data_IF_803731012422
#
_entry.id   IF_803731012422
#
_cell.length_a   1.000
_cell.length_b   1.000
_cell.length_c   1.000
_cell.angle_alpha   90.00
_cell.angle_beta   90.00
_cell.angle_gamma   90.00
#
_symmetry.space_group_name_H-M   'P 1'
#
loop_
_entity.id
_entity.type
_entity.pdbx_description
1 polymer ?
#
# COMPACT_ATOMS: atom_id res chain seq x y z
N UNK A 1 -27.55 1.39 -9.24
CA UNK A 1 -27.95 0.88 -10.61
C UNK A 1 -28.16 1.53 -11.55
N UNK A 2 -29.16 2.54 -11.26
CA UNK A 2 -29.64 3.08 -12.39
C UNK A 2 -28.81 4.17 -12.54
N UNK A 3 -27.84 4.68 -12.21
CA UNK A 3 -27.00 5.81 -13.10
C UNK A 3 -25.85 5.62 -13.46
N UNK A 4 -25.17 4.03 -12.72
CA UNK A 4 -24.62 3.59 -13.58
C UNK A 4 -24.76 2.87 -15.09
N UNK A 5 -26.04 2.52 -15.10
CA UNK A 5 -27.13 2.07 -16.24
C UNK A 5 -27.04 3.22 -16.98
N UNK A 6 -27.33 4.60 -16.64
CA UNK A 6 -27.30 5.75 -17.60
C UNK A 6 -25.68 5.95 -18.03
N UNK A 7 -24.73 5.70 -16.95
CA UNK A 7 -23.60 6.49 -17.40
C UNK A 7 -22.58 5.33 -18.46
N UNK A 8 -23.27 4.15 -18.57
CA UNK A 8 -22.42 2.90 -19.02
C UNK A 8 -22.90 3.28 -20.69
N UNK A 9 -24.37 4.01 -20.72
CA UNK A 9 -24.57 4.27 -22.18
C UNK A 9 -24.22 5.03 -22.55
N UNK A 10 -23.13 6.26 -21.92
CA UNK A 10 -22.40 7.00 -22.51
C UNK A 10 -21.01 7.20 -23.35
N UNK A 11 -20.47 6.00 -22.24
CA UNK A 11 -19.09 5.15 -22.68
C UNK A 11 -18.69 3.94 -21.54
N UNK A 12 -17.72 3.20 -22.49
CA UNK A 12 -17.84 2.33 -21.28
C UNK A 12 -16.79 2.32 -20.18
N UNK A 13 -15.87 3.91 -20.46
CA UNK A 13 -15.32 4.12 -18.89
C UNK A 13 -16.31 5.17 -17.94
N UNK A 14 -17.17 5.37 -18.48
CA UNK A 14 -18.39 6.58 -17.49
C UNK A 14 -18.97 5.42 -16.23
N UNK A 15 -18.40 6.06 -15.16
CA UNK A 15 -18.68 5.21 -14.27
C UNK A 15 -18.95 6.22 -12.65
N UNK A 16 -20.16 5.86 -12.02
CA UNK A 16 -20.03 6.28 -10.65
C UNK A 16 -19.47 5.42 -9.43
N UNK A 17 -18.65 6.25 -8.63
CA UNK A 17 -18.33 5.97 -7.90
C UNK A 17 -18.77 6.42 -6.38
N UNK A 18 -19.23 5.65 -5.73
CA UNK A 18 -19.31 5.93 -4.16
C UNK A 18 -18.62 6.85 -3.52
N UNK A 19 -18.92 7.66 -2.24
CA UNK A 19 -17.84 8.22 -1.48
C UNK A 19 -16.28 7.38 -1.04
N UNK A 20 -17.03 6.21 -1.08
CA UNK A 20 -15.70 4.99 -0.42
C UNK A 20 -14.66 4.82 -1.44
N UNK A 21 -15.64 4.06 -2.52
CA UNK A 21 -14.84 4.09 -3.89
C UNK A 21 -14.42 4.85 -4.05
N UNK A 22 -14.29 6.24 -4.42
CA UNK A 22 -13.83 7.64 -4.58
C UNK A 22 -12.68 7.81 -3.52
N UNK A 23 -12.52 7.84 -2.60
CA UNK A 23 -11.42 7.50 -1.53
C UNK A 23 -10.65 6.43 -1.77
N UNK A 24 -10.91 5.22 -1.59
CA UNK A 24 -9.97 3.93 -2.14
C UNK A 24 -9.12 4.42 -3.39
N UNK A 25 -10.16 4.97 -4.43
CA UNK A 25 -9.04 5.12 -5.99
C UNK A 25 -8.32 5.82 -5.91
N UNK A 26 -8.77 7.10 -4.75
CA UNK A 26 -7.89 8.24 -4.28
C UNK A 26 -5.82 7.56 -3.70
N UNK A 27 -6.57 6.69 -2.77
CA UNK A 27 -5.36 6.02 -2.33
C UNK A 27 -4.57 5.10 -3.11
N UNK A 28 -5.23 4.82 -3.91
CA UNK A 28 -4.71 3.51 -4.60
C UNK A 28 -3.57 4.25 -6.00
N UNK A 29 -4.02 5.69 -6.10
CA UNK A 29 -3.50 6.61 -7.16
C UNK A 29 -2.12 7.19 -6.65
N UNK A 30 -2.62 8.04 -5.03
CA UNK A 30 -1.71 8.53 -4.43
C UNK A 30 -0.58 7.28 -4.18
N UNK A 31 -0.96 6.27 -3.61
CA UNK A 31 0.17 5.59 -2.77
C UNK A 31 -0.05 5.74 -1.22
N UNK A 32 -0.67 6.54 -0.84
CA UNK A 32 -0.16 7.04 0.48
C UNK A 32 -1.77 6.83 1.26
N UNK A 33 -1.68 6.63 2.71
CA UNK A 33 -3.16 6.87 3.32
C UNK A 33 -2.31 6.83 5.14
N UNK A 34 -3.33 7.34 5.61
CA UNK A 34 -3.48 8.20 6.78
C UNK A 34 -3.55 6.70 8.11
N UNK A 35 -3.14 6.15 8.88
CA UNK A 35 -2.91 5.08 9.52
C UNK A 35 -1.70 4.75 10.34
N UNK A 36 -1.54 3.54 10.72
CA UNK A 36 -0.98 2.84 11.37
C UNK A 36 0.40 2.73 11.01
N UNK A 37 0.61 1.76 10.10
CA UNK A 37 1.33 1.38 9.31
C UNK A 37 1.57 -0.12 10.01
N UNK A 38 0.75 -0.85 9.87
CA UNK A 38 0.55 -2.07 10.64
C UNK A 38 0.43 -2.88 9.49
N UNK A 39 0.88 -3.95 9.17
CA UNK A 39 0.30 -5.36 8.31
C UNK A 39 -0.21 -5.91 8.92
N UNK A 40 -1.48 -6.61 8.67
CA UNK A 40 -2.37 -6.96 9.68
C UNK A 40 -2.91 -8.43 8.77
N UNK A 41 -3.45 -9.60 9.59
CA UNK A 41 -4.09 -10.44 8.74
C UNK A 41 -5.33 -11.14 10.26
N UNK A 42 -6.13 -12.05 9.55
CA UNK A 42 -7.18 -12.21 10.32
C UNK A 42 -6.86 -13.72 10.98
N UNK A 43 -6.66 -14.31 12.20
CA UNK A 43 -6.32 -15.07 12.69
C UNK A 43 -7.81 -15.65 13.96
N UNK A 44 -8.17 -16.98 13.65
CA UNK A 44 -9.30 -16.84 15.22
C UNK A 44 -10.28 -16.00 15.10
N UNK A 45 -10.55 -14.99 14.24
CA UNK A 45 -11.95 -14.06 14.54
C UNK A 45 -11.06 -12.47 15.29
N UNK A 46 -10.00 -12.66 15.06
CA UNK A 46 -9.14 -11.72 16.00
C UNK A 46 -8.22 -10.96 15.08
N UNK A 47 -8.25 -10.15 15.06
CA UNK A 47 -6.73 -9.06 13.97
C UNK A 47 -5.83 -9.29 14.27
N UNK A 48 -4.42 -9.95 13.96
CA UNK A 48 -3.12 -10.36 14.18
C UNK A 48 -2.32 -9.53 13.75
N UNK A 49 -1.75 -8.92 14.45
CA UNK A 49 -0.27 -7.96 13.40
C UNK A 49 0.65 -9.09 13.06
N UNK A 50 1.31 -8.92 11.86
CA UNK A 50 2.41 -9.28 11.12
C UNK A 50 3.19 -8.76 11.47
N UNK A 51 3.27 -7.51 11.16
CA UNK A 51 4.45 -6.68 10.94
C UNK A 51 4.15 -5.35 11.07
N UNK A 52 4.69 -4.60 12.08
CA UNK A 52 4.60 -3.09 12.12
C UNK A 52 5.75 -2.81 10.71
N UNK A 53 5.38 -1.84 10.21
CA UNK A 53 6.01 -0.84 9.05
C UNK A 53 7.31 -0.21 9.88
N UNK A 54 8.30 -0.38 9.52
CA UNK A 54 9.27 0.28 9.60
C UNK A 54 9.51 2.06 9.75
N UNK A 55 9.82 2.29 10.85
CA UNK A 55 9.53 3.85 10.94
C UNK A 55 8.47 4.32 11.09
N UNK A 56 7.03 3.79 11.37
CA UNK A 56 5.75 3.75 11.21
C UNK A 56 5.22 4.35 12.96
N UNK A 57 4.14 5.18 13.25
CA UNK A 57 3.78 5.23 14.14
C UNK A 57 3.46 3.87 15.05
N UNK A 58 3.09 2.84 14.55
CA UNK A 58 2.78 1.72 15.34
C UNK A 58 4.30 1.12 16.16
N UNK A 59 5.56 0.94 15.08
CA UNK A 59 6.73 0.69 15.47
C UNK A 59 7.04 1.49 16.60
N UNK A 60 6.72 3.16 16.50
CA UNK A 60 7.69 3.85 17.54
C UNK A 60 6.47 3.79 18.76
N UNK A 61 5.76 3.57 19.47
CA UNK A 61 4.93 2.96 20.43
C UNK A 61 5.06 1.99 20.97
N UNK A 62 5.93 1.06 20.06
CA UNK A 62 6.42 -0.66 20.57
C UNK A 62 4.96 -1.36 19.83
N UNK A 63 4.19 -1.61 19.27
CA UNK A 63 3.66 -2.55 18.71
C UNK A 63 4.02 -3.32 18.04
N UNK A 64 3.98 -4.61 18.20
CA UNK A 64 4.83 -5.74 17.89
C UNK A 64 4.12 -7.36 17.16
N UNK A 65 5.01 -7.69 15.67
CA UNK A 65 4.47 -8.68 15.44
C UNK A 65 3.88 -9.97 16.42
N UNK A 66 2.43 -10.03 16.01
CA UNK A 66 2.28 -11.35 16.99
C UNK A 66 1.56 -10.63 18.11
N UNK A 67 1.42 -9.49 17.91
CA UNK A 67 0.41 -8.71 18.60
C UNK A 67 -1.01 -8.52 18.19
N UNK A 68 -2.34 -9.17 19.23
CA UNK A 68 -3.77 -9.55 18.58
C UNK A 68 -4.27 -8.09 19.19
N UNK A 69 -4.89 -7.62 18.18
CA UNK A 69 -5.85 -6.38 17.99
C UNK A 69 -7.38 -6.66 18.54
N UNK A 70 -7.93 -6.22 20.02
CA UNK A 70 -9.03 -6.93 20.38
C UNK A 70 -9.84 -5.41 20.55
N UNK A 71 -9.64 -4.33 20.77
CA UNK A 71 -9.84 -2.95 20.57
C UNK A 71 -9.50 -1.92 19.87
N UNK A 72 -10.74 -1.01 19.18
CA UNK A 72 -10.01 -0.17 18.37
C UNK A 72 -10.92 0.93 18.68
N UNK A 73 -10.45 2.37 19.47
CA UNK A 73 -10.81 2.86 20.38
C UNK A 73 -12.12 2.40 21.19
N UNK A 74 -13.46 3.00 20.79
CA UNK A 74 -14.47 2.02 21.83
C UNK A 74 -14.92 0.87 21.07
N UNK A 75 -14.19 0.51 20.06
CA UNK A 75 -15.18 -0.72 19.02
C UNK A 75 -13.99 -2.26 19.29
N UNK A 76 -14.96 -2.89 19.82
CA UNK A 76 -14.48 -4.74 19.83
C UNK A 76 -14.67 -5.00 18.24
N UNK A 77 -13.10 -5.59 18.53
CA UNK A 77 -12.66 -6.03 16.95
C UNK A 77 -13.37 -7.45 16.46
N UNK A 78 -13.52 -8.14 17.66
CA UNK A 78 -14.23 -9.67 17.40
C UNK A 78 -15.83 -9.39 16.82
N UNK A 79 -15.80 -9.89 15.28
CA UNK A 79 -16.95 -10.93 15.03
C UNK A 79 -16.84 -9.56 13.67
N UNK A 80 -15.73 -8.61 13.21
CA UNK A 80 -15.39 -7.51 12.48
C UNK A 80 -14.67 -8.74 11.47
N UNK A 81 -14.84 -7.92 9.96
CA UNK A 81 -13.88 -8.68 8.59
C UNK A 81 -13.03 -7.97 8.96
N UNK A 82 -11.70 -8.22 8.06
CA UNK A 82 -10.61 -7.70 8.19
C UNK A 82 -10.29 -5.94 7.66
N UNK A 83 -11.50 -6.08 6.37
CA UNK A 83 -11.40 -4.95 5.71
C UNK A 83 -12.21 -4.17 7.12
N UNK A 84 -13.51 -4.33 7.53
CA UNK A 84 -14.41 -3.07 8.27
C UNK A 84 -13.10 -3.33 9.54
N UNK A 85 -11.93 -3.34 10.21
CA UNK A 85 -11.05 -3.47 11.02
C UNK A 85 -10.00 -2.73 10.22
N UNK A 86 -9.47 -2.44 9.25
CA UNK A 86 -8.62 -1.66 9.14
C UNK A 86 -8.98 -0.66 8.19
N UNK A 87 -10.51 -0.38 8.32
CA UNK A 87 -11.15 0.84 7.78
C UNK A 87 -11.50 1.68 9.19
N UNK A 88 -11.92 1.36 9.96
CA UNK A 88 -11.29 1.66 11.37
C UNK A 88 -10.07 2.21 12.16
N UNK A 89 -9.06 1.63 11.44
CA UNK A 89 -7.38 1.90 11.98
C UNK A 89 -6.84 2.93 10.84
N UNK A 90 -7.45 3.01 10.28
CA UNK A 90 -7.39 4.89 8.93
C UNK A 90 -8.15 5.68 9.35
N UNK A 91 -7.55 7.08 8.78
CA UNK A 91 -8.25 7.97 9.53
C UNK A 91 -7.59 9.44 8.78
N UNK A 92 -7.72 10.49 9.10
CA UNK A 92 -7.16 11.67 8.42
C UNK A 92 -6.14 11.65 9.75
N UNK A 93 -4.48 11.90 8.65
CA UNK A 93 -3.33 12.40 9.10
C UNK A 93 -3.31 13.21 10.61
N UNK A 94 -2.84 12.89 11.52
CA UNK A 94 -2.58 14.29 12.07
C UNK A 94 -3.82 13.91 13.69
N UNK A 95 -4.99 12.51 12.80
CA UNK A 95 -6.03 12.16 13.98
C UNK A 95 -5.47 11.31 14.98
N UNK A 96 -5.53 11.25 16.51
CA UNK A 96 -5.40 10.43 17.26
C UNK A 96 -6.41 8.60 17.07
N UNK A 97 -5.98 7.47 17.44
CA UNK A 97 -6.68 6.73 17.98
C UNK A 97 -6.07 5.97 18.61
N UNK A 98 -7.39 5.33 19.71
CA UNK A 98 -6.13 3.75 20.78
C UNK A 98 -6.36 2.36 20.11
N UNK A 99 -5.54 1.56 20.60
CA UNK A 99 -5.54 0.17 20.15
C UNK A 99 -5.30 -0.16 21.52
N UNK A 100 -6.03 -1.13 21.51
CA UNK A 100 -6.29 -2.22 23.04
C UNK A 100 -5.87 -3.52 21.77
N UNK A 101 -4.45 -4.48 22.53
CA UNK A 101 -4.03 -5.29 22.25
C UNK A 101 -3.63 -6.64 23.19
N UNK A 102 -3.84 -7.97 22.92
CA UNK A 102 -3.44 -8.94 23.62
C UNK A 102 -1.98 -9.08 22.72
N UNK A 103 -0.87 -9.79 23.68
CA UNK A 103 0.51 -10.00 23.64
C UNK A 103 0.69 -11.30 24.43
N UNK A 104 1.20 -12.49 23.58
CA UNK A 104 1.57 -13.46 24.22
C UNK A 104 2.59 -13.51 24.91
N UNK A 105 2.60 -13.81 26.97
CA UNK A 105 3.55 -13.47 27.89
C UNK A 105 3.17 -12.48 28.49
N UNK A 106 1.87 -11.78 28.48
CA UNK A 106 1.78 -10.73 28.69
C UNK A 106 0.43 -10.81 29.46
N UNK A 107 0.32 -10.67 31.03
CA UNK A 107 -1.19 -10.86 31.54
C UNK A 107 -2.07 -9.85 31.37
N UNK A 108 -1.81 -8.85 31.19
CA UNK A 108 -2.63 -7.62 31.16
C UNK A 108 -2.80 -7.35 29.61
N UNK A 109 -4.16 -6.65 29.07
CA UNK A 109 -3.95 -6.14 27.55
C UNK A 109 -3.49 -4.72 27.51
N UNK A 110 -2.65 -4.64 26.70
CA UNK A 110 -2.17 -3.33 26.43
C UNK A 110 -2.28 -2.20 25.28
N UNK A 111 -2.27 -0.95 25.90
CA UNK A 111 -3.02 0.15 24.95
C UNK A 111 -2.25 0.50 24.97
N UNK A 112 -2.40 0.98 23.59
CA UNK A 112 -1.07 1.95 22.38
C UNK A 112 -1.99 3.20 22.09
N UNK A 113 -1.56 4.72 22.69
CA UNK A 113 -2.50 5.70 21.50
C UNK A 113 -1.40 6.02 20.50
N UNK A 114 -1.98 6.48 19.46
CA UNK A 114 -1.27 6.41 18.25
C UNK A 114 -1.66 7.59 17.20
N UNK A 115 -0.94 8.13 17.04
CA UNK A 115 -1.32 9.60 15.97
C UNK A 115 -1.02 8.82 14.27
N UNK A 116 -1.98 8.95 13.63
CA UNK A 116 -1.97 9.10 12.56
C UNK A 116 -0.87 9.79 11.53
N UNK A 117 -0.47 8.98 11.21
CA UNK A 117 0.29 9.36 9.69
C UNK A 117 0.32 9.18 8.58
N UNK A 118 1.40 9.93 7.52
CA UNK A 118 1.12 8.88 6.15
C UNK A 118 1.53 7.61 5.65
N UNK A 119 0.99 7.06 5.48
CA UNK A 119 1.92 5.93 5.63
C UNK A 119 1.83 5.53 3.71
N UNK A 120 2.90 5.29 3.28
CA UNK A 120 3.05 4.79 1.84
C UNK A 120 2.74 3.43 1.55
N UNK A 121 2.47 3.35 0.45
CA UNK A 121 1.96 1.90 0.02
C UNK A 121 3.54 1.36 -0.81
N UNK A 122 4.11 0.26 -0.66
CA UNK A 122 5.41 -0.11 -1.49
C UNK A 122 5.10 -0.66 -2.45
N UNK A 123 4.95 0.20 -3.95
CA UNK A 123 4.65 -0.53 -4.78
C UNK A 123 5.56 -1.78 -5.53
N UNK A 124 6.37 -1.10 -5.67
CA UNK A 124 7.89 -2.00 -5.51
C UNK A 124 8.26 -2.89 -4.73
N UNK A 125 8.79 -3.92 -5.31
CA UNK A 125 9.48 -5.28 -4.36
C UNK A 125 10.68 -5.50 -5.19
N UNK A 126 11.51 -5.76 -4.58
CA UNK A 126 13.13 -6.42 -5.70
C UNK A 126 13.78 -7.38 -4.52
N UNK A 127 14.28 -7.82 -5.39
CA UNK A 127 15.34 -9.18 -5.17
C UNK A 127 16.35 -8.50 -5.91
N UNK A 128 17.75 -9.59 -5.52
CA UNK A 128 18.87 -9.95 -6.05
C UNK A 128 18.54 -11.39 -6.44
N UNK A 129 18.64 -11.67 -7.95
CA UNK A 129 18.43 -13.16 -8.55
C UNK A 129 20.11 -13.15 -9.21
N UNK A 130 20.59 -14.80 -8.53
CA UNK A 130 22.08 -14.92 -9.28
C UNK A 130 23.01 -14.43 -8.54
N UNK A 131 23.15 -13.64 -7.99
CA UNK A 131 24.27 -12.33 -7.74
C UNK A 131 24.22 -11.52 -8.92
N UNK A 132 23.56 -11.36 -9.80
CA UNK A 132 23.87 -10.48 -11.49
C UNK A 132 22.40 -9.69 -11.89
N UNK A 133 21.63 -9.96 -10.95
CA UNK A 133 19.85 -10.13 -12.25
C UNK A 133 19.62 -9.02 -10.66
N UNK A 134 19.08 -8.04 -10.94
CA UNK A 134 17.87 -7.22 -9.88
C UNK A 134 16.59 -7.06 -10.33
N UNK A 135 16.11 -7.95 -9.59
CA UNK A 135 14.48 -8.33 -9.83
C UNK A 135 13.64 -7.65 -9.50
N UNK A 136 12.98 -6.24 -10.07
CA UNK A 136 12.22 -5.37 -9.47
C UNK A 136 10.67 -5.65 -10.13
N UNK A 137 10.15 -6.05 -9.11
CA UNK A 137 8.08 -6.10 -9.11
C UNK A 137 7.68 -5.09 -8.61
N UNK A 138 6.58 -4.37 -9.72
CA UNK A 138 6.07 -3.11 -9.37
C UNK A 138 4.45 -3.63 -9.87
N UNK A 139 3.86 -3.29 -8.65
CA UNK A 139 2.42 -4.36 -8.24
C UNK A 139 1.31 -2.70 -8.37
N UNK A 140 1.51 -1.84 -8.79
CA UNK A 140 0.54 -0.68 -9.32
C UNK A 140 1.27 0.95 -9.87
N UNK A 141 0.87 1.08 -10.67
CA UNK A 141 1.43 2.45 -10.66
C UNK A 141 0.88 4.37 -10.23
N UNK A 142 0.84 4.14 -8.96
CA UNK A 142 0.81 5.35 -8.00
C UNK A 142 1.80 6.36 -8.32
N UNK A 143 1.61 7.55 -7.75
CA UNK A 143 2.14 8.91 -7.88
C UNK A 143 3.84 8.85 -6.82
N UNK A 144 3.76 7.69 -6.16
CA UNK A 144 5.49 7.27 -5.80
C UNK A 144 5.85 6.44 -6.48
N UNK A 145 5.84 5.28 -7.45
CA UNK A 145 6.03 4.34 -8.32
C UNK A 145 7.51 4.27 -9.04
N UNK A 146 7.46 5.80 -9.54
CA UNK A 146 8.62 6.73 -10.29
C UNK A 146 9.45 6.49 -9.67
N UNK A 147 9.51 7.03 -9.02
CA UNK A 147 10.69 7.27 -7.75
C UNK A 147 11.05 6.18 -7.18
N UNK A 148 10.32 5.18 -6.28
CA UNK A 148 10.31 4.15 -5.43
C UNK A 148 11.87 3.34 -6.99
N UNK A 149 11.32 3.19 -7.69
CA UNK A 149 12.19 2.78 -8.97
C UNK A 149 13.01 3.12 -8.96
N UNK A 150 13.16 4.63 -9.36
CA UNK A 150 14.55 5.59 -9.81
C UNK A 150 15.85 5.00 -8.50
N UNK A 151 14.82 5.60 -6.89
CA UNK A 151 16.01 4.93 -6.29
C UNK A 151 16.69 3.25 -5.83
N UNK A 152 15.91 2.30 -6.48
CA UNK A 152 15.92 0.75 -6.51
C UNK A 152 17.25 0.80 -7.30
N UNK A 153 16.84 1.32 -8.82
CA UNK A 153 17.83 1.29 -9.08
C UNK A 153 19.00 1.86 -9.41
N UNK A 154 19.30 2.97 -8.49
CA UNK A 154 20.14 3.68 -7.88
C UNK A 154 21.16 2.71 -7.46
N UNK A 155 20.13 2.13 -6.43
CA UNK A 155 20.65 1.27 -5.26
C UNK A 155 21.62 -0.27 -6.21
N UNK A 156 21.22 -0.43 -6.91
CA UNK A 156 21.85 -1.69 -7.56
C UNK A 156 22.55 -0.94 -8.38
N UNK A 157 22.84 0.27 -9.35
CA UNK A 157 23.74 0.75 -9.98
C UNK A 157 25.38 0.25 -8.91
N UNK A 158 24.93 0.41 -7.88
CA UNK A 158 26.05 0.50 -6.82
C UNK A 158 26.72 -0.43 -6.83
N UNK A 159 26.13 -1.74 -6.82
CA UNK A 159 25.95 -3.41 -6.66
C UNK A 159 27.29 -3.31 -8.07
N UNK A 160 28.49 -3.58 -8.83
CA UNK A 160 29.26 -3.57 -9.90
C UNK A 160 28.32 -5.35 -9.81
N UNK A 161 28.30 -6.30 -9.43
CA UNK A 161 27.77 -7.73 -9.87
C UNK A 161 26.37 -7.26 -10.75
N UNK A 162 25.48 -6.24 -10.14
CA UNK A 162 24.26 -6.53 -10.68
C UNK A 162 24.64 -5.85 -12.36
N UNK A 163 24.44 -6.86 -13.22
CA UNK A 163 24.42 -6.42 -14.93
C UNK A 163 22.86 -6.49 -15.38
N UNK A 164 22.01 -7.14 -15.04
CA UNK A 164 20.71 -7.34 -15.42
C UNK A 164 19.59 -7.15 -14.36
N UNK A 165 18.60 -6.16 -15.29
CA UNK A 165 17.47 -5.82 -14.74
C UNK A 165 15.87 -6.92 -15.02
N UNK A 166 15.19 -7.16 -14.51
CA UNK A 166 13.80 -8.06 -14.86
C UNK A 166 12.84 -6.75 -14.02
N UNK A 167 11.99 -6.04 -15.05
CA UNK A 167 10.77 -5.53 -14.46
C UNK A 167 9.76 -6.74 -14.52
N UNK A 168 9.25 -7.44 -13.28
CA UNK A 168 7.33 -8.05 -12.99
C UNK A 168 6.69 -6.91 -13.08
N UNK A 169 5.98 -6.71 -14.04
CA UNK A 169 4.38 -6.24 -14.14
C UNK A 169 3.29 -7.49 -14.05
N UNK A 170 3.55 -8.53 -13.80
CA UNK A 170 2.57 -9.23 -13.94
C UNK A 170 1.44 -9.22 -12.68
N UNK A 171 0.13 -9.16 -12.93
CA UNK A 171 -0.85 -8.92 -11.87
C UNK A 171 -0.82 -7.30 -11.66
N UNK A 172 -0.17 -6.74 -12.09
CA UNK A 172 0.05 -5.25 -11.91
C UNK A 172 -1.89 -4.70 -12.53
N UNK A 173 -2.49 -3.79 -11.92
CA UNK A 173 -3.85 -3.58 -13.04
C UNK A 173 -3.51 -2.43 -13.40
N UNK A 174 -2.69 -1.86 -13.57
CA UNK A 174 -1.96 -0.26 -14.17
C UNK A 174 -2.19 0.69 -13.26
N UNK A 175 -2.74 1.91 -13.26
CA UNK A 175 -2.55 3.11 -12.57
C UNK A 175 -2.25 4.46 -13.57
N UNK A 176 -1.63 4.94 -13.02
CA UNK A 176 -1.34 6.60 -13.55
C UNK A 176 -0.55 6.36 -14.98
N UNK A 177 -0.91 6.65 -16.25
CA UNK A 177 -0.42 7.07 -16.83
C UNK A 177 0.94 7.76 -16.95
N UNK A 178 1.03 8.66 -16.31
CA UNK A 178 2.48 9.61 -15.94
C UNK A 178 3.49 8.68 -15.62
N UNK A 179 2.53 7.74 -14.74
CA UNK A 179 4.37 7.17 -13.87
C UNK A 179 4.94 6.21 -14.85
N UNK A 180 3.75 5.24 -15.75
CA UNK A 180 3.76 4.28 -16.51
C UNK A 180 5.16 5.05 -17.54
N UNK A 181 4.40 5.93 -18.27
CA UNK A 181 5.87 6.97 -19.47
C UNK A 181 7.30 6.96 -18.27
N UNK A 182 7.14 7.65 -17.76
CA UNK A 182 8.29 8.27 -16.51
C UNK A 182 9.47 6.57 -15.81
N UNK A 183 8.55 5.37 -15.87
CA UNK A 183 9.16 4.43 -15.17
C UNK A 183 9.38 3.76 -16.89
N UNK A 184 8.94 3.37 -17.80
CA UNK A 184 9.28 3.36 -19.32
C UNK A 184 10.86 4.16 -20.05
N UNK A 185 11.07 4.95 -19.40
CA UNK A 185 11.97 6.20 -19.84
C UNK A 185 13.00 5.66 -19.47
N UNK A 186 13.13 5.21 -17.83
CA UNK A 186 14.32 4.56 -17.25
C UNK A 186 14.97 3.52 -17.82
N UNK A 187 14.31 2.44 -18.34
CA UNK A 187 14.96 1.09 -18.92
C UNK A 187 15.04 1.63 -21.07
N UNK A 188 14.95 2.96 -21.63
CA UNK A 188 14.88 3.20 -23.03
C UNK A 188 15.97 4.61 -22.99
N UNK A 189 16.62 4.14 -24.42
CA UNK A 189 18.03 5.52 -24.43
C UNK A 189 17.12 6.60 -25.21
N UNK A 190 16.13 6.11 -26.09
CA UNK A 190 15.36 7.07 -26.93
C UNK A 190 13.95 6.35 -27.68
N UNK A 191 13.34 7.30 -28.41
CA UNK A 191 12.30 6.53 -28.84
C UNK A 191 10.88 7.35 -28.35
N UNK A 192 9.40 7.32 -29.00
CA UNK A 192 8.60 7.71 -28.04
C UNK A 192 7.67 6.47 -27.44
N UNK A 193 7.32 6.96 -26.66
CA UNK A 193 6.81 5.98 -25.75
C UNK A 193 5.00 5.91 -25.58
N UNK A 194 4.91 6.42 -25.67
CA UNK A 194 3.11 6.97 -26.12
C UNK A 194 2.98 8.13 -26.93
N UNK A 195 2.09 7.89 -27.93
CA UNK A 195 0.96 9.61 -28.14
C UNK A 195 -0.36 9.08 -28.86
N UNK A 196 -1.48 9.92 -28.30
CA UNK A 196 -2.64 10.29 -28.19
C UNK A 196 -3.22 10.25 -29.84
N UNK A 197 -3.29 9.04 -30.31
CA UNK A 197 -4.18 8.80 -31.72
C UNK A 197 -5.30 9.58 -31.51
N UNK A 198 -5.68 10.71 -32.24
CA UNK A 198 -7.22 11.61 -32.78
C UNK A 198 -7.51 10.79 -33.62
#
# INVERSE_FOLDING_TARGET
AAINGVLQSLDPYSAYMSPDSFKNMQTETSGEFGGLGIEVSMEAGVVKVISPIDSSPAEEVGVKAGDYIVKIDDIQVQGKTLSEAVELMRGPVGSDIEITVRRRGERKALIFNITREVIQVASVKTEIKDNKTAYIRLTSFNENSGKQIKDKIKEFKKNENIKNYILDLRNNPGGLLSQAIKISDYFLDNGEIVSPKS
#
